data_IF_165688452920
#
_entry.id   IF_165688452920
#
_cell.length_a   1.000
_cell.length_b   1.000
_cell.length_c   1.000
_cell.angle_alpha   90.00
_cell.angle_beta   90.00
_cell.angle_gamma   90.00
#
_symmetry.space_group_name_H-M   'P 1'
#
loop_
_entity.id
_entity.type
_entity.pdbx_description
1 polymer ?
#
# COMPACT_ATOMS: atom_id res chain seq x y z
N UNK A 1 5.22 -10.06 4.54
CA UNK A 1 4.73 -8.71 3.75
C UNK A 1 4.18 -7.73 4.52
N UNK A 2 4.14 -6.55 3.97
CA UNK A 2 3.57 -5.08 3.94
C UNK A 2 2.26 -5.07 3.20
N UNK A 3 0.87 -4.86 3.75
CA UNK A 3 -0.08 -4.00 3.32
C UNK A 3 -0.33 -2.80 3.53
N UNK A 4 -0.25 -1.82 2.63
CA UNK A 4 -0.85 -0.39 3.33
C UNK A 4 -2.14 -0.50 2.63
N UNK A 5 -3.14 0.51 3.40
CA UNK A 5 -4.09 1.11 3.70
C UNK A 5 -3.69 2.45 3.21
N UNK A 6 -4.66 2.84 2.30
CA UNK A 6 -4.76 4.18 1.88
C UNK A 6 -5.67 4.53 0.99
N UNK A 7 -5.67 6.18 0.88
CA UNK A 7 -6.98 6.83 -0.20
C UNK A 7 -6.35 7.81 -0.89
N UNK A 8 -6.82 7.74 -2.09
CA UNK A 8 -6.75 8.89 -3.63
C UNK A 8 -6.39 10.06 -3.20
N UNK A 9 -5.33 10.59 -3.30
CA UNK A 9 -5.07 11.64 -2.92
C UNK A 9 -5.90 13.06 -4.13
N UNK A 10 -6.14 12.74 -5.05
CA UNK A 10 -6.76 13.99 -5.73
C UNK A 10 -8.34 13.38 -5.69
N UNK A 11 -8.60 12.70 -4.59
CA UNK A 11 -9.81 13.04 -3.95
C UNK A 11 -11.19 12.38 -4.77
N UNK A 12 -10.55 11.53 -6.15
CA UNK A 12 -11.36 11.05 -6.93
C UNK A 12 -11.81 9.27 -6.13
N UNK A 13 -11.28 9.23 -5.44
CA UNK A 13 -11.84 8.03 -4.64
C UNK A 13 -11.03 8.20 -3.15
N UNK A 14 -12.37 8.43 -1.85
CA UNK A 14 -12.33 8.50 -0.42
C UNK A 14 -12.24 7.56 0.31
N UNK A 15 -12.41 6.19 -0.37
CA UNK A 15 -12.53 4.81 0.51
C UNK A 15 -11.18 4.22 0.34
N UNK A 16 -11.12 4.15 1.42
CA UNK A 16 -10.07 3.03 2.17
C UNK A 16 -9.75 1.95 1.39
N UNK A 17 -8.91 1.69 0.73
CA UNK A 17 -8.34 0.40 -0.29
C UNK A 17 -6.76 0.05 0.03
N UNK A 18 -6.76 -1.33 -0.31
CA UNK A 18 -5.74 -1.64 0.19
C UNK A 18 -4.96 -2.20 -0.85
N UNK A 19 -2.85 -2.32 -0.73
CA UNK A 19 -2.49 -2.67 -1.96
C UNK A 19 -1.22 -3.64 -0.93
N UNK A 20 -0.99 -4.42 -1.78
CA UNK A 20 0.58 -5.36 -0.99
C UNK A 20 1.92 -4.20 -1.47
N UNK A 21 2.83 -4.34 -0.23
CA UNK A 21 4.16 -3.89 -0.80
C UNK A 21 4.82 -5.25 -1.33
N UNK A 22 5.49 -5.18 -2.73
CA UNK A 22 5.86 -6.43 -3.32
C UNK A 22 7.86 -6.57 -1.99
N UNK A 23 8.10 -7.07 -2.20
CA UNK A 23 9.41 -7.62 -1.62
C UNK A 23 10.21 -6.90 -2.06
N UNK A 24 10.78 -6.23 -3.01
CA UNK A 24 11.71 -5.34 -3.50
C UNK A 24 11.54 -3.72 -2.57
N UNK A 25 10.27 -3.11 -2.49
CA UNK A 25 9.93 -2.18 -1.43
C UNK A 25 9.91 -2.60 -0.07
N UNK A 26 10.12 -3.79 0.54
CA UNK A 26 10.28 -4.20 2.18
C UNK A 26 10.89 -3.40 2.47
N UNK A 27 12.19 -3.13 2.42
CA UNK A 27 12.90 -2.15 2.92
C UNK A 27 12.61 -0.78 3.71
N UNK A 28 11.86 -0.29 2.44
CA UNK A 28 10.73 0.95 2.78
C UNK A 28 10.34 1.01 4.28
N UNK A 29 10.72 1.68 5.48
CA UNK A 29 10.06 2.28 6.20
C UNK A 29 8.76 2.93 6.41
N UNK A 30 7.82 2.85 6.33
CA UNK A 30 6.22 3.15 5.59
C UNK A 30 5.95 3.26 6.81
N UNK A 31 5.25 4.62 7.09
CA UNK A 31 4.36 5.50 8.07
C UNK A 31 2.90 6.38 7.51
N UNK A 32 2.36 6.15 8.48
CA UNK A 32 0.95 7.16 7.97
C UNK A 32 1.28 8.23 7.66
N UNK A 33 0.48 8.79 6.56
CA UNK A 33 0.75 10.26 5.79
C UNK A 33 1.79 10.06 5.31
N UNK A 34 2.75 9.24 4.72
CA UNK A 34 3.43 9.20 3.41
C UNK A 34 2.36 8.54 2.27
N UNK A 35 3.12 8.58 0.85
CA UNK A 35 2.56 8.50 0.00
C UNK A 35 2.84 7.88 -1.01
N UNK A 36 2.30 6.97 -1.72
CA UNK A 36 2.54 6.10 -2.72
C UNK A 36 2.08 6.11 -4.06
N UNK A 37 2.67 5.15 -5.17
CA UNK A 37 2.14 5.35 -6.52
C UNK A 37 1.67 3.54 -6.67
N UNK A 38 0.21 3.40 -6.80
CA UNK A 38 -0.52 2.03 -6.73
C UNK A 38 -0.69 1.53 -8.22
N UNK A 39 -0.82 0.58 -8.65
CA UNK A 39 -1.77 0.52 -9.96
C UNK A 39 -3.12 0.04 -9.86
N UNK A 40 -4.12 1.03 -10.66
CA UNK A 40 -5.35 1.06 -10.35
C UNK A 40 -5.78 1.10 -12.04
N UNK A 41 -6.80 0.34 -11.93
CA UNK A 41 -7.73 0.11 -13.58
C UNK A 41 -7.57 1.12 -14.34
N UNK A 42 -7.40 2.48 -14.02
CA UNK A 42 -7.07 3.66 -14.55
C UNK A 42 -5.49 3.91 -14.78
N UNK A 43 -4.71 3.50 -14.54
CA UNK A 43 -3.55 3.28 -14.72
C UNK A 43 -2.85 3.75 -13.11
N UNK A 44 -1.80 3.89 -12.79
CA UNK A 44 -0.99 4.31 -11.93
C UNK A 44 -1.50 5.90 -11.02
N UNK A 45 -1.88 5.65 -9.74
CA UNK A 45 -2.64 6.59 -8.76
C UNK A 45 -1.50 6.87 -8.09
N UNK A 46 -1.69 8.19 -7.40
CA UNK A 46 -1.10 8.69 -6.07
C UNK A 46 -2.38 8.72 -4.79
N UNK A 47 -1.45 7.93 -3.62
CA UNK A 47 -2.11 7.81 -2.64
C UNK A 47 -1.51 7.79 -1.49
N UNK A 48 -2.36 8.09 -0.60
CA UNK A 48 -2.10 8.84 1.19
C UNK A 48 -2.32 7.72 1.95
N UNK A 49 -0.45 6.87 2.51
CA UNK A 49 -1.16 6.24 3.53
C UNK A 49 -1.93 6.41 4.66
N UNK A 50 -3.23 5.97 5.07
CA UNK A 50 -3.65 5.74 6.53
C UNK A 50 -3.01 4.78 7.56
N UNK A 51 -2.93 3.67 6.69
CA UNK A 51 -2.40 2.75 8.27
C UNK A 51 -1.34 2.02 7.43
N UNK A 52 -0.44 1.03 7.71
CA UNK A 52 0.34 -0.43 7.59
C UNK A 52 0.26 -1.44 8.41
N UNK A 53 -0.56 -2.26 7.36
CA UNK A 53 -0.35 -3.81 8.04
C UNK A 53 0.45 -5.11 7.44
N UNK A 54 0.84 -5.43 8.65
CA UNK A 54 2.16 -6.71 8.77
C UNK A 54 1.03 -7.95 8.59
N UNK A 55 0.88 -8.48 7.25
CA UNK A 55 0.50 -9.77 6.51
C UNK A 55 1.45 -10.94 6.59
N UNK A 56 1.05 -12.14 6.91
CA UNK A 56 2.08 -13.37 6.15
C UNK A 56 1.93 -14.07 4.80
N UNK A 57 0.87 -13.60 4.54
CA UNK A 57 0.61 -14.66 3.46
C UNK A 57 -0.59 -13.71 1.87
N UNK A 58 -0.29 -12.09 2.60
CA UNK A 58 -0.70 -11.62 1.40
C UNK A 58 -2.27 -11.33 1.68
N UNK A 59 -2.71 -11.58 3.30
CA UNK A 59 -4.28 -11.49 3.35
C UNK A 59 -4.71 -10.60 4.46
N UNK A 60 -5.71 -9.95 4.42
CA UNK A 60 -6.05 -9.65 5.83
C UNK A 60 -7.01 -10.17 6.63
N UNK A 61 -6.63 -10.48 7.78
CA UNK A 61 -7.35 -11.23 8.70
C UNK A 61 -8.23 -10.57 9.84
N UNK A 62 -9.86 -10.45 9.91
CA UNK A 62 -10.65 -9.74 11.02
C UNK A 62 -11.55 -10.53 11.71
N UNK A 63 -11.86 -10.80 12.73
CA UNK A 63 -12.68 -11.24 13.37
C UNK A 63 -14.40 -10.09 13.73
N UNK A 64 -15.53 -11.16 13.25
CA UNK A 64 -16.49 -10.21 13.46
C UNK A 64 -17.47 -10.96 14.18
N UNK A 65 -17.77 -11.22 15.85
CA UNK A 65 -17.97 -11.78 16.65
C UNK A 65 -17.23 -12.96 16.77
N UNK A 66 -17.73 -14.63 15.85
CA UNK A 66 -17.07 -15.70 16.68
C UNK A 66 -16.70 -16.26 14.70
N UNK A 67 -16.83 -15.43 14.09
CA UNK A 67 -16.59 -15.77 12.85
C UNK A 67 -14.88 -15.05 12.14
N UNK A 68 -14.21 -15.71 12.01
CA UNK A 68 -12.91 -15.33 11.24
C UNK A 68 -13.03 -15.19 9.72
N UNK A 69 -13.02 -13.73 9.34
CA UNK A 69 -13.05 -13.50 7.64
C UNK A 69 -11.31 -13.32 7.50
N UNK A 70 -11.01 -13.56 6.40
CA UNK A 70 -10.17 -13.27 5.03
C UNK A 70 -9.92 -12.72 4.16
N UNK A 71 -9.45 -11.83 3.45
CA UNK A 71 -9.33 -10.77 2.31
C UNK A 71 -8.10 -11.17 1.51
N UNK A 72 -8.09 -11.36 0.38
CA UNK A 72 -6.46 -11.83 -0.25
C UNK A 72 -6.55 -10.43 -0.86
N UNK A 73 -5.51 -9.40 -0.82
CA UNK A 73 -4.86 -8.21 -1.47
C UNK A 73 -4.41 -8.82 -2.63
N UNK A 74 -4.66 -8.35 -3.93
CA UNK A 74 -4.23 -8.36 -5.17
C UNK A 74 -3.09 -7.65 -5.41
N UNK A 75 -3.90 -6.07 -5.12
CA UNK A 75 -3.03 -4.82 -6.09
C UNK A 75 -1.91 -4.61 -5.48
N UNK A 76 -0.95 -3.87 -5.83
CA UNK A 76 0.08 -3.97 -5.39
C UNK A 76 0.55 -2.49 -5.56
N UNK A 77 1.61 -1.73 -4.81
CA UNK A 77 2.19 -0.87 -4.27
C UNK A 77 3.76 -0.79 -5.36
N UNK A 78 3.12 0.27 -6.66
CA UNK A 78 4.55 0.92 -7.81
C UNK A 78 5.93 1.55 -6.88
N UNK A 79 5.65 2.32 -6.31
CA UNK A 79 6.92 3.03 -5.17
C UNK A 79 6.03 3.87 -4.64
N UNK A 80 6.97 4.59 -3.42
CA UNK A 80 6.83 5.28 -2.49
C UNK A 80 7.46 6.66 -2.64
N UNK A 81 7.16 7.78 -2.41
CA UNK A 81 7.23 9.24 -2.32
C UNK A 81 8.37 9.11 -1.22
N UNK A 82 9.29 9.97 -1.61
CA UNK A 82 9.94 10.51 -0.53
C UNK A 82 9.52 11.41 0.34
N UNK A 83 9.21 11.55 1.48
CA UNK A 83 8.80 12.88 2.05
C UNK A 83 9.58 14.10 2.27
N UNK A 84 10.63 14.74 1.97
CA UNK A 84 11.74 15.43 2.00
C UNK A 84 11.49 16.05 0.38
N UNK A 85 11.78 15.38 -0.53
CA UNK A 85 12.06 15.87 -1.80
C UNK A 85 10.72 15.59 -2.70
N UNK A 86 9.95 15.00 -2.59
CA UNK A 86 8.76 14.62 -3.43
C UNK A 86 8.91 13.51 -4.50
N UNK A 87 9.78 13.18 -4.64
CA UNK A 87 10.46 12.30 -5.59
C UNK A 87 10.49 10.96 -5.58
N UNK A 88 10.25 10.35 -6.34
CA UNK A 88 9.71 8.88 -6.20
C UNK A 88 10.48 8.04 -6.45
N UNK A 89 10.92 7.30 -4.93
CA UNK A 89 11.70 6.26 -4.54
C UNK A 89 11.70 4.98 -5.08
N UNK A 90 12.06 5.00 -6.25
CA UNK A 90 12.32 3.44 -7.07
C UNK A 90 13.50 2.41 -6.38
N UNK A 91 12.98 1.40 -5.14
CA UNK A 91 14.43 0.31 -5.12
C UNK A 91 15.34 0.40 -5.95
N UNK A 92 16.36 0.50 -6.14
CA UNK A 92 17.65 -0.40 -6.68
C UNK A 92 17.14 -1.88 -7.23
N UNK A 93 16.90 -1.65 -9.06
CA UNK A 93 17.05 -3.01 -9.67
C UNK A 93 17.57 -3.95 -8.69
N UNK A 94 17.04 -5.39 -8.46
CA UNK A 94 18.05 -6.54 -8.15
C UNK A 94 18.88 -6.57 -9.20
N UNK A 95 20.61 -6.72 -9.20
CA UNK A 95 21.50 -7.32 -10.11
C UNK A 95 21.09 -8.13 -10.84
#
# INVERSE_FOLDING_TARGET
MKIIQAVHINGTDKHKRYWKVPDHLQPIRLRKGDEAAVETLSGPQRVKIVAVVTSKDGFLYWKNGDTWHKFEVKQEVLAFFDRKTMEVKYPPKPE
#
